data_IF_600831623309
#
_entry.id   IF_600831623309
#
_cell.length_a   1.000
_cell.length_b   1.000
_cell.length_c   1.000
_cell.angle_alpha   90.00
_cell.angle_beta   90.00
_cell.angle_gamma   90.00
#
_symmetry.space_group_name_H-M   'P 1'
#
loop_
_entity.id
_entity.type
_entity.pdbx_description
1 polymer ?
#
# COMPACT_ATOMS: atom_id res chain seq x y z
N UNK A 1 0.32 1.61 -1.29
CA UNK A 1 -0.53 1.33 -2.22
C UNK A 1 -1.81 0.90 -1.73
N UNK A 2 -2.82 1.67 -2.77
CA UNK A 2 -4.42 1.56 -2.37
C UNK A 2 -4.68 -0.09 -3.09
N UNK A 3 -5.57 -0.68 -2.45
CA UNK A 3 -6.24 -2.02 -2.94
C UNK A 3 -7.66 -1.64 -3.56
N UNK A 4 -7.23 -2.09 -4.91
CA UNK A 4 -8.39 -1.66 -5.41
C UNK A 4 -9.03 -2.71 -6.53
N UNK A 5 -8.80 -3.96 -5.74
CA UNK A 5 -9.57 -5.28 -5.93
C UNK A 5 -8.93 -6.76 -5.18
N UNK A 6 -9.64 -7.55 -4.50
CA UNK A 6 -8.88 -8.93 -4.19
C UNK A 6 -9.40 -9.92 -4.36
N UNK A 7 -8.79 -10.87 -4.85
CA UNK A 7 -9.46 -12.49 -5.24
C UNK A 7 -8.51 -13.18 -4.65
N UNK A 8 -9.10 -13.63 -3.34
CA UNK A 8 -8.24 -14.70 -2.59
C UNK A 8 -7.63 -14.37 -1.85
N UNK A 9 -6.33 -14.91 -1.63
CA UNK A 9 -5.06 -14.05 -1.17
C UNK A 9 -4.34 -13.28 -1.20
N UNK A 10 -4.45 -12.62 -2.67
CA UNK A 10 -3.81 -12.01 -3.94
C UNK A 10 -4.91 -10.50 -3.93
N UNK A 11 -4.41 -9.37 -4.10
CA UNK A 11 -5.10 -8.41 -4.66
C UNK A 11 -3.94 -7.23 -5.08
N UNK A 12 -5.26 -6.35 -6.34
CA UNK A 12 -4.58 -5.11 -7.09
C UNK A 12 -4.37 -4.27 -6.37
N UNK A 13 -3.08 -3.98 -6.23
CA UNK A 13 -2.93 -2.39 -5.88
C UNK A 13 -2.34 -1.31 -6.76
N UNK A 14 -2.76 -0.17 -6.28
CA UNK A 14 -2.45 0.87 -7.04
C UNK A 14 -1.28 2.02 -6.16
N UNK A 15 -0.99 2.74 -6.89
CA UNK A 15 0.05 4.01 -6.21
C UNK A 15 0.05 4.89 -7.60
N UNK A 16 0.02 5.95 -7.33
CA UNK A 16 0.14 7.09 -8.40
C UNK A 16 -0.15 6.78 -9.96
N UNK A 17 -1.12 5.82 -10.34
CA UNK A 17 -1.30 5.55 -11.68
C UNK A 17 -0.38 3.93 -11.89
N UNK A 18 0.30 3.15 -11.14
CA UNK A 18 0.51 2.26 -11.28
C UNK A 18 0.30 1.47 -10.62
N UNK A 19 -0.20 -0.32 -10.83
CA UNK A 19 -1.33 -1.16 -10.09
C UNK A 19 -0.13 -2.42 -10.66
N UNK A 20 -0.19 -3.05 -9.42
CA UNK A 20 0.64 -4.35 -9.13
C UNK A 20 -0.41 -5.54 -8.39
N UNK A 21 -0.06 -6.76 -9.06
CA UNK A 21 -0.63 -7.54 -8.06
C UNK A 21 0.39 -7.85 -6.86
N UNK A 22 -0.52 -8.17 -6.00
CA UNK A 22 0.14 -8.24 -4.36
C UNK A 22 -0.33 -9.39 -3.69
N UNK A 23 0.55 -9.94 -2.91
CA UNK A 23 0.32 -11.15 -1.61
C UNK A 23 -0.39 -10.62 -0.86
N UNK A 24 -1.40 -10.92 -0.25
CA UNK A 24 -2.26 -10.90 0.97
C UNK A 24 -1.75 -11.78 2.04
N UNK A 25 -1.21 -12.75 2.54
CA UNK A 25 -0.68 -13.61 3.34
C UNK A 25 -0.54 -13.54 4.67
N UNK A 26 0.28 -11.90 4.66
CA UNK A 26 0.75 -11.67 6.04
C UNK A 26 -0.56 -10.97 6.45
N UNK A 27 -1.17 -10.12 5.12
CA UNK A 27 -2.56 -9.38 6.36
C UNK A 27 -4.45 -9.86 5.57
N UNK A 28 -4.33 -11.24 6.11
CA UNK A 28 -5.61 -11.59 5.14
C UNK A 28 -6.80 -10.94 5.65
N UNK A 29 -6.76 -9.92 6.04
CA UNK A 29 -8.36 -9.00 6.76
C UNK A 29 -8.13 -7.71 5.99
N UNK A 30 -7.04 -7.72 4.80
CA UNK A 30 -7.26 -6.52 4.17
C UNK A 30 -8.67 -6.43 2.67
N UNK A 31 -9.11 -5.05 2.99
CA UNK A 31 -10.17 -4.84 2.24
C UNK A 31 -9.91 -3.90 1.03
N UNK A 32 -10.76 -3.98 -0.07
CA UNK A 32 -10.68 -2.82 -1.05
C UNK A 32 -10.77 -1.60 -0.41
N UNK A 33 -9.84 -0.71 -0.89
CA UNK A 33 -9.67 1.05 -0.22
C UNK A 33 -8.68 0.87 0.79
N UNK A 34 -8.24 -0.14 1.25
CA UNK A 34 -7.10 -0.02 2.20
C UNK A 34 -6.06 0.26 1.68
N UNK A 35 -5.42 1.25 2.42
CA UNK A 35 -4.12 1.43 2.37
C UNK A 35 -3.08 0.87 2.94
N UNK A 36 -1.86 0.14 2.12
CA UNK A 36 -1.27 -0.95 2.71
C UNK A 36 0.30 -0.40 2.16
N UNK A 37 1.58 -1.08 3.00
CA UNK A 37 3.04 -0.83 2.55
C UNK A 37 2.96 -2.28 1.93
N UNK A 38 3.64 -2.02 0.77
CA UNK A 38 4.09 -3.50 0.09
C UNK A 38 5.28 -3.36 0.25
N UNK A 39 6.00 -4.72 0.54
CA UNK A 39 7.73 -5.39 0.72
C UNK A 39 7.93 -6.09 -0.36
N UNK A 40 8.49 -6.52 -1.44
CA UNK A 40 8.83 -7.74 -2.02
C UNK A 40 7.68 -8.91 -2.48
N UNK A 41 6.51 -7.88 -2.69
CA UNK A 41 5.69 -8.27 -3.32
C UNK A 41 4.17 -8.54 -2.46
N UNK A 42 4.63 -8.61 -0.99
CA UNK A 42 3.27 -8.47 -0.05
C UNK A 42 2.83 -7.58 0.77
N UNK A 43 1.73 -7.21 1.07
CA UNK A 43 0.97 -6.11 1.40
C UNK A 43 1.91 -6.85 3.12
N UNK A 44 2.80 -5.90 3.80
CA UNK A 44 3.06 -6.31 5.08
C UNK A 44 2.42 -5.47 6.33
N UNK A 45 1.90 -3.83 6.10
CA UNK A 45 1.54 -3.35 7.13
C UNK A 45 0.20 -2.70 6.37
N UNK A 46 -0.88 -2.39 7.37
CA UNK A 46 -2.04 -1.53 6.40
C UNK A 46 -1.69 -0.24 7.42
N UNK A 47 -1.87 0.77 6.36
CA UNK A 47 -1.89 2.02 6.68
C UNK A 47 -3.54 2.89 6.93
N UNK A 48 -3.73 3.51 8.07
CA UNK A 48 -5.03 4.70 7.67
C UNK A 48 -5.09 5.67 6.54
N UNK A 49 -6.21 6.31 5.87
CA UNK A 49 -6.15 7.10 4.90
C UNK A 49 -4.81 8.12 5.33
N UNK A 50 -5.34 8.58 6.40
CA UNK A 50 -4.01 10.18 6.92
C UNK A 50 -2.60 9.54 6.91
N UNK A 51 -2.22 8.65 7.26
CA UNK A 51 -0.62 8.27 7.60
C UNK A 51 -0.35 7.86 6.15
N UNK A 52 -1.14 7.46 5.11
CA UNK A 52 -0.54 6.96 3.75
C UNK A 52 -0.87 8.65 3.30
N UNK A 53 -1.63 9.40 3.55
CA UNK A 53 -1.11 11.05 3.01
C UNK A 53 0.37 11.77 3.73
N UNK A 54 -0.06 11.28 4.59
CA UNK A 54 1.58 11.95 5.75
C UNK A 54 2.66 11.13 5.09
N UNK A 55 1.98 10.14 4.78
CA UNK A 55 3.54 8.93 4.13
C UNK A 55 4.39 9.60 2.54
N UNK A 56 2.46 9.73 2.05
CA UNK A 56 3.05 10.24 0.44
C UNK A 56 3.72 11.76 0.73
N UNK A 57 3.05 12.48 1.37
CA UNK A 57 3.68 14.47 1.45
C UNK A 57 5.45 13.72 1.80
N UNK A 58 5.49 13.35 3.08
CA UNK A 58 7.16 13.20 3.01
C UNK A 58 8.22 12.80 1.95
N UNK A 59 7.47 11.98 0.88
CA UNK A 59 8.72 11.27 -0.15
C UNK A 59 8.64 12.80 -1.24
N UNK A 60 7.05 13.24 -0.77
CA UNK A 60 6.86 14.70 -1.81
C UNK A 60 8.17 15.33 -1.57
N UNK A 61 8.54 15.84 -0.29
CA UNK A 61 8.79 16.69 0.33
C UNK A 61 10.84 16.52 0.55
N UNK A 62 10.91 15.42 0.52
CA UNK A 62 12.25 15.01 0.02
C UNK A 62 12.82 14.69 1.59
N UNK A 63 12.02 15.27 2.52
CA UNK A 63 12.80 15.12 3.83
C UNK A 63 13.50 13.78 4.46
N UNK A 64 12.65 12.85 3.92
CA UNK A 64 12.88 11.10 4.59
C UNK A 64 14.13 11.11 3.58
N UNK A 65 14.33 11.68 2.67
CA UNK A 65 15.19 11.23 1.53
C UNK A 65 16.85 12.08 2.01
N UNK A 66 17.23 12.66 2.76
CA UNK A 66 18.33 13.16 3.83
C UNK A 66 18.88 12.22 3.93
N UNK A 67 18.11 11.17 4.98
CA UNK A 67 18.72 10.12 5.53
C UNK A 67 20.22 9.51 5.04
#
# INVERSE_FOLDING_TARGET
MKILQIQGDTALAEVNGVSREIGLQLLPDTKVNDWVIIHAGFAIAKLDEQEAQESLSLFRDGGYLDQ
#
